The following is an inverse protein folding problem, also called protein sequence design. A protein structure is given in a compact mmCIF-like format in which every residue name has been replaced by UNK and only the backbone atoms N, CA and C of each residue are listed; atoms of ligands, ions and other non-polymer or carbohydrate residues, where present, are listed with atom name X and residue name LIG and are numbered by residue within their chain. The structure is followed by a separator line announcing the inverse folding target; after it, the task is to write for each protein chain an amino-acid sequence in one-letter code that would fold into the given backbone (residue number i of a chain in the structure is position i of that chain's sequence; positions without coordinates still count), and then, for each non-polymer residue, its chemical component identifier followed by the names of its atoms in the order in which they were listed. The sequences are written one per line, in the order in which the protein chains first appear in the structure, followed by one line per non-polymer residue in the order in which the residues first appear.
data_IF_283037875625
#
_entry.id   IF_283037875625
#
_cell.length_a   1.000
_cell.length_b   1.000
_cell.length_c   1.000
_cell.angle_alpha   90.00
_cell.angle_beta   90.00
_cell.angle_gamma   90.00
#
_symmetry.space_group_name_H-M   'P 1'
#
loop_
_entity.id
_entity.type
_entity.pdbx_description
1 polymer ?
#
# COMPACT_ATOMS: atom_id res chain seq x y z
N UNK A 1 -4.37 19.72 -0.37
CA UNK A 1 -5.25 18.63 -0.45
C UNK A 1 -5.66 18.56 -1.91
N UNK A 2 -5.55 17.23 -2.42
CA UNK A 2 -5.51 16.77 -3.60
C UNK A 2 -7.41 16.99 -4.40
N UNK A 3 -7.30 17.51 -5.67
CA UNK A 3 -8.56 17.95 -6.51
C UNK A 3 -8.58 16.78 -6.80
N UNK A 4 -9.53 15.91 -6.09
CA UNK A 4 -10.46 14.67 -6.68
C UNK A 4 -11.65 14.45 -6.62
N UNK A 5 -12.29 13.30 -7.52
CA UNK A 5 -13.25 12.80 -8.21
C UNK A 5 -13.86 11.49 -7.69
N UNK A 6 -14.52 11.31 -6.98
CA UNK A 6 -15.14 9.83 -6.70
C UNK A 6 -15.25 9.26 -8.02
N UNK A 7 -15.06 7.99 -8.08
CA UNK A 7 -15.52 6.78 -9.19
C UNK A 7 -15.78 5.71 -9.08
N UNK A 8 -16.86 5.36 -9.68
CA UNK A 8 -16.91 3.70 -9.60
C UNK A 8 -16.58 2.65 -10.38
N UNK A 9 -15.48 1.70 -9.67
CA UNK A 9 -14.97 0.82 -10.70
C UNK A 9 -15.61 -0.28 -10.75
N UNK A 10 -14.90 -1.13 -11.93
CA UNK A 10 -15.71 -2.32 -12.68
C UNK A 10 -15.90 -3.71 -11.39
N UNK A 11 -15.32 -3.15 -9.68
CA UNK A 11 -15.91 -4.64 -9.22
C UNK A 11 -16.83 -3.72 -8.20
N UNK A 12 -17.70 -2.28 -8.69
CA UNK A 12 -18.54 -1.80 -7.57
C UNK A 12 -17.73 -0.99 -6.17
N UNK A 13 -16.44 -1.04 -6.20
CA UNK A 13 -15.82 -0.56 -5.32
C UNK A 13 -15.52 0.94 -5.57
N UNK A 14 -15.14 1.80 -4.92
CA UNK A 14 -14.95 2.79 -5.01
C UNK A 14 -13.23 3.36 -5.09
N UNK A 15 -13.23 4.60 -5.92
CA UNK A 15 -11.78 4.96 -6.42
C UNK A 15 -11.93 6.48 -6.71
N UNK A 16 -10.61 7.12 -6.70
CA UNK A 16 -10.24 8.45 -6.99
C UNK A 16 -9.68 8.64 -7.94
N UNK A 17 -10.31 10.21 -8.68
CA UNK A 17 -9.49 10.48 -9.86
C UNK A 17 -8.57 11.87 -9.16
N UNK A 18 -8.03 11.82 -9.14
CA UNK A 18 -6.69 13.50 -9.00
C UNK A 18 -6.57 13.53 -10.40
N UNK A 19 -7.45 14.95 -10.23
CA UNK A 19 -7.62 15.51 -11.67
C UNK A 19 -6.11 16.40 -11.77
N UNK A 20 -5.28 16.85 -10.84
CA UNK A 20 -4.23 17.60 -11.12
C UNK A 20 -3.01 16.44 -11.66
N UNK A 21 -3.30 15.45 -11.27
CA UNK A 21 -2.06 14.10 -11.51
C UNK A 21 -2.54 13.27 -12.97
N UNK A 22 -4.03 14.08 -13.29
CA UNK A 22 -4.83 13.35 -14.22
C UNK A 22 -4.52 11.61 -13.88
N UNK A 23 -4.62 10.84 -13.39
CA UNK A 23 -4.36 9.65 -13.18
C UNK A 23 -5.97 9.11 -11.62
N UNK A 24 -6.04 8.21 -11.37
CA UNK A 24 -7.04 6.83 -10.79
C UNK A 24 -5.73 6.43 -9.46
N UNK A 25 -6.86 6.22 -8.53
CA UNK A 25 -5.58 6.20 -7.41
C UNK A 25 -5.60 4.50 -7.16
N UNK A 26 -6.31 3.67 -8.12
CA UNK A 26 -6.83 2.24 -8.36
C UNK A 26 -7.20 2.66 -9.79
N UNK A 27 -6.86 0.51 -10.16
CA UNK A 27 -7.52 0.26 -11.25
C UNK A 27 -9.13 1.02 -11.50
N UNK A 28 -9.62 1.01 -12.86
CA UNK A 28 -11.25 1.27 -12.81
C UNK A 28 -11.66 -0.23 -13.12
N UNK A 29 -10.92 -1.29 -13.42
CA UNK A 29 -11.20 -2.30 -13.71
C UNK A 29 -11.31 -3.03 -11.87
N UNK A 30 -11.24 -2.29 -11.12
CA UNK A 30 -11.69 -2.67 -9.47
C UNK A 30 -10.77 -2.05 -8.74
N UNK A 31 -10.96 -1.85 -7.67
CA UNK A 31 -9.77 -0.85 -6.40
C UNK A 31 -9.53 -1.99 -5.86
N UNK A 32 -10.62 -2.97 -5.03
CA UNK A 32 -10.30 -3.75 -4.09
C UNK A 32 -9.84 -4.73 -4.87
N UNK A 33 -10.87 -4.96 -5.74
CA UNK A 33 -9.49 -6.52 -6.89
C UNK A 33 -7.96 -6.38 -7.00
N UNK A 34 -7.57 -5.30 -7.08
CA UNK A 34 -6.50 -4.99 -7.38
C UNK A 34 -5.50 -4.97 -6.12
N UNK A 35 -6.20 -4.63 -5.17
CA UNK A 35 -5.45 -4.34 -4.14
C UNK A 35 -5.48 -5.90 -3.05
N UNK A 36 -6.35 -6.30 -3.11
CA UNK A 36 -6.04 -7.81 -2.83
C UNK A 36 -5.49 -8.78 -3.20
N UNK A 37 -5.43 -8.22 -4.43
CA UNK A 37 -4.26 -9.07 -5.51
C UNK A 37 -2.69 -8.82 -5.68
N UNK A 38 -2.59 -7.64 -5.62
CA UNK A 38 -0.83 -7.21 -5.67
C UNK A 38 -0.69 -7.26 -4.21
N UNK A 39 -1.43 -6.44 -2.77
CA UNK A 39 -0.53 -6.18 -1.68
C UNK A 39 -1.22 -7.56 -0.29
N UNK A 40 -2.54 -8.02 -0.51
CA UNK A 40 -2.65 -9.16 0.81
C UNK A 40 -2.41 -10.56 0.10
N UNK A 41 -2.82 -10.70 -1.42
CA UNK A 41 -2.18 -12.46 -1.71
C UNK A 41 -0.82 -12.39 -2.61
N UNK A 42 -0.28 -11.46 -2.79
CA UNK A 42 0.74 -11.71 -3.39
C UNK A 42 1.98 -10.81 -3.08
N UNK A 43 1.54 -9.92 -1.61
CA UNK A 43 2.41 -9.37 -0.98
C UNK A 43 2.76 -10.35 0.81
N UNK A 44 1.40 -9.56 1.54
CA UNK A 44 1.03 -10.24 2.54
C UNK A 44 0.88 -11.74 2.76
N UNK A 45 -0.17 -12.40 2.24
CA UNK A 45 -0.14 -13.77 2.64
C UNK A 45 0.88 -14.66 1.63
N UNK A 46 1.74 -14.42 1.09
CA UNK A 46 3.14 -14.86 0.66
C UNK A 46 4.16 -14.51 1.34
N UNK A 47 4.21 -13.16 2.09
CA UNK A 47 4.95 -13.66 3.37
C UNK A 47 5.09 -14.18 4.26
N UNK A 48 3.69 -14.08 4.52
CA UNK A 48 3.44 -14.95 6.14
C UNK A 48 3.69 -16.67 5.34
N UNK A 49 3.09 -17.10 4.51
CA UNK A 49 3.25 -18.38 4.15
C UNK A 49 5.21 -19.12 4.25
N UNK A 50 5.35 -18.02 3.28
CA UNK A 50 7.01 -18.32 3.44
C UNK A 50 8.02 -17.99 4.81
N UNK A 51 7.70 -17.03 5.79
CA UNK A 51 8.20 -16.68 7.06
C UNK A 51 7.42 -17.45 8.48
N UNK A 52 6.54 -17.55 8.46
CA UNK A 52 5.76 -17.80 9.47
C UNK A 52 5.95 -16.84 10.78
N UNK A 53 5.94 -15.62 10.46
CA UNK A 53 6.48 -14.76 11.30
C UNK A 53 5.66 -14.85 12.81
N UNK A 54 6.15 -13.76 14.22
CA UNK A 54 4.97 -13.44 15.44
C UNK A 54 4.61 -12.22 14.91
N UNK A 55 5.26 -11.45 14.11
CA UNK A 55 5.08 -9.83 13.91
C UNK A 55 5.70 -9.68 12.29
N UNK A 56 4.72 -9.00 11.91
CA UNK A 56 5.20 -8.34 10.58
C UNK A 56 5.03 -6.96 10.78
N UNK A 57 6.37 -5.92 9.87
CA UNK A 57 6.56 -4.53 9.73
C UNK A 57 6.34 -4.49 8.04
N UNK A 58 5.10 -3.49 8.20
CA UNK A 58 4.63 -3.17 7.02
C UNK A 58 5.07 -1.61 6.03
N UNK A 59 5.83 -1.36 5.47
CA UNK A 59 5.95 0.05 4.62
C UNK A 59 5.02 0.20 3.48
N UNK A 60 4.01 1.07 3.55
CA UNK A 60 3.53 1.70 2.17
C UNK A 60 3.60 3.15 1.83
N UNK A 61 4.26 2.96 0.80
CA UNK A 61 4.46 4.24 -0.09
C UNK A 61 3.01 4.63 -0.55
N UNK A 62 2.24 5.61 -0.47
CA UNK A 62 1.31 5.95 -0.87
C UNK A 62 -0.21 5.44 0.24
N UNK A 63 -0.68 6.33 1.13
CA UNK A 63 -1.81 5.91 2.00
C UNK A 63 -2.70 6.24 1.23
N UNK A 64 -3.13 7.17 0.73
CA UNK A 64 -4.23 7.36 -0.40
C UNK A 64 -5.50 7.36 0.21
N UNK A 65 -6.30 6.12 -0.05
CA UNK A 65 -7.44 6.33 0.15
C UNK A 65 -7.74 5.23 1.42
N UNK A 66 -6.99 4.89 2.27
CA UNK A 66 -6.51 3.95 3.09
C UNK A 66 -6.83 2.58 2.61
N UNK A 67 -7.01 1.88 1.68
CA UNK A 67 -7.55 0.94 0.95
C UNK A 67 -6.78 -0.51 1.59
N UNK A 68 -5.09 -0.18 0.99
CA UNK A 68 -4.29 -1.04 0.97
C UNK A 68 -4.27 -1.45 3.10
N UNK A 69 -4.22 -0.68 3.82
CA UNK A 69 -4.61 -0.40 4.89
C UNK A 69 -5.56 -0.86 6.12
N UNK A 70 -6.92 -0.76 5.16
CA UNK A 70 -8.25 -0.96 5.83
C UNK A 70 -8.35 -2.75 5.59
N UNK A 71 -7.92 -3.57 4.22
CA UNK A 71 -8.17 -4.56 3.53
C UNK A 71 -6.58 -5.43 4.62
N UNK A 72 -5.81 -4.91 4.65
CA UNK A 72 -4.50 -5.34 6.23
C UNK A 72 -4.98 -5.66 7.33
N UNK A 73 -5.70 -4.56 7.62
CA UNK A 73 -6.04 -4.88 9.08
C UNK A 73 -6.95 -5.45 9.20
N UNK A 74 -8.36 -5.61 8.18
CA UNK A 74 -9.61 -6.83 7.80
C UNK A 74 -8.49 -8.26 8.01
N UNK A 75 -7.24 -8.75 7.21
CA UNK A 75 -6.60 -9.61 7.53
C UNK A 75 -5.97 -10.16 9.22
N UNK A 76 -5.36 -8.56 9.49
CA UNK A 76 -4.95 -8.68 10.49
C UNK A 76 -6.14 -9.13 12.00
N UNK A 77 -7.69 -8.49 12.03
CA UNK A 77 -8.35 -9.68 12.48
C UNK A 77 -8.74 -10.88 12.77
N UNK A 78 -8.37 -11.55 11.66
CA UNK A 78 -8.39 -12.75 11.52
C UNK A 78 -6.97 -13.36 12.17
N UNK A 79 -5.77 -12.90 12.46
CA UNK A 79 -4.71 -13.58 12.66
C UNK A 79 -4.10 -13.20 14.39
N UNK A 80 -3.31 -13.94 14.08
CA UNK A 80 -2.41 -13.85 15.86
C UNK A 80 -0.93 -13.44 15.98
N UNK A 81 -1.20 -12.67 14.66
CA UNK A 81 0.52 -11.97 14.36
C UNK A 81 -0.05 -10.01 14.48
N UNK A 82 1.79 -9.55 14.97
CA UNK A 82 1.32 -8.75 15.87
C UNK A 82 1.64 -8.06 14.40
N UNK A 83 0.77 -6.44 13.94
CA UNK A 83 1.01 -5.72 12.70
C UNK A 83 1.62 -4.60 13.45
N UNK A 84 2.55 -4.31 12.55
CA UNK A 84 3.07 -2.42 12.62
C UNK A 84 3.28 -1.99 11.24
N UNK A 85 1.90 -1.30 11.15
CA UNK A 85 1.72 -0.91 9.84
C UNK A 85 2.21 1.06 9.70
N UNK A 86 3.68 0.96 9.04
CA UNK A 86 3.95 2.30 8.51
C UNK A 86 3.22 2.87 7.07
N UNK A 87 2.73 4.22 6.78
CA UNK A 87 1.81 4.37 5.70
C UNK A 87 2.52 5.96 5.47
N UNK A 88 3.15 6.06 4.11
CA UNK A 88 3.91 7.85 4.04
C UNK A 88 2.24 8.02 2.96
N UNK A 89 1.77 9.64 3.15
CA UNK A 89 1.40 10.27 2.43
C UNK A 89 2.23 11.57 1.63
N UNK A 90 1.83 12.54 1.20
CA UNK A 90 2.17 13.54 0.43
C UNK A 90 1.12 14.47 0.60
N UNK A 91 -0.21 14.46 0.28
CA UNK A 91 -1.56 14.96 0.02
C UNK A 91 -2.83 14.34 0.23
N UNK A 92 -2.73 13.78 2.07
CA UNK A 92 -3.85 13.05 2.55
C UNK A 92 -5.52 13.70 1.97
N UNK A 93 -6.57 13.14 1.60
CA UNK A 93 -7.76 13.36 1.32
C UNK A 93 -8.78 13.48 2.17
N UNK A 94 -9.21 14.88 1.97
CA UNK A 94 -10.34 15.37 2.45
C UNK A 94 -11.04 14.08 4.23
N UNK A 95 -11.30 14.74 4.88
CA UNK A 95 -12.37 14.05 5.55
C UNK A 95 -14.55 13.92 5.12
N UNK A 96 -14.37 14.62 3.97
CA UNK A 96 -15.59 14.84 3.31
C UNK A 96 -15.38 13.93 2.25
N UNK A 97 -14.18 13.40 1.83
CA UNK A 97 -14.05 12.38 0.65
C UNK A 97 -14.54 11.07 1.18
N UNK A 98 -13.54 11.03 2.25
CA UNK A 98 -13.24 10.00 3.16
C UNK A 98 -14.66 9.19 3.28
N UNK A 99 -15.70 10.11 4.23
CA UNK A 99 -17.17 9.19 4.33
C UNK A 99 -18.39 9.53 3.26
N UNK A 100 -17.87 9.38 2.02
CA UNK A 100 -18.31 8.66 0.67
C UNK A 100 -17.31 7.99 0.19
N UNK A 101 -16.57 6.88 0.66
CA UNK A 101 -15.88 5.82 0.23
C UNK A 101 -16.39 4.77 0.79
N UNK A 102 -17.18 3.67 -0.30
CA UNK A 102 -17.90 2.57 -0.01
C UNK A 102 -17.33 1.47 0.86
N UNK A 103 -15.70 1.54 1.02
CA UNK A 103 -15.23 0.35 1.36
C UNK A 103 -15.78 -0.32 2.48
N UNK A 104 -16.24 0.30 3.74
CA UNK A 104 -16.73 -0.90 4.59
C UNK A 104 -17.96 -1.26 4.54
N UNK A 105 -19.09 -0.36 3.66
CA UNK A 105 -20.14 -1.29 3.06
C UNK A 105 -19.67 -2.44 2.06
N UNK A 106 -18.72 -2.09 1.34
CA UNK A 106 -18.21 -3.20 0.12
C UNK A 106 -17.72 -3.86 0.61
N UNK A 107 -16.80 -4.29 2.27
CA UNK A 107 -16.04 -5.59 2.62
C UNK A 107 -16.82 -6.25 3.01
N UNK A 108 -17.68 -5.77 4.03
CA UNK A 108 -18.83 -5.98 4.69
C UNK A 108 -18.23 -7.20 6.08
N UNK A 109 -17.57 -6.30 7.08
CA UNK A 109 -16.99 -7.09 8.25
C UNK A 109 -17.63 -6.31 9.63
N UNK A 110 -17.67 -6.94 10.66
CA UNK A 110 -18.25 -6.12 11.42
C UNK A 110 -17.08 -5.63 12.34
N UNK A 111 -17.46 -4.34 12.60
CA UNK A 111 -16.75 -3.18 12.76
C UNK A 111 -15.90 -2.21 11.92
N UNK A 112 -16.33 -2.81 10.86
CA UNK A 112 -15.48 -2.16 9.73
C UNK A 112 -15.72 -0.96 9.39
N UNK A 113 -16.75 -0.28 9.46
CA UNK A 113 -17.27 1.55 9.82
C UNK A 113 -16.20 1.87 10.32
N UNK A 114 -16.74 1.85 11.67
CA UNK A 114 -15.49 2.37 12.78
C UNK A 114 -14.05 1.91 12.82
N UNK A 115 -13.54 0.94 12.30
CA UNK A 115 -12.30 0.56 12.11
C UNK A 115 -11.77 1.65 10.89
N UNK A 116 -12.77 1.78 9.53
CA UNK A 116 -12.50 2.17 8.88
C UNK A 116 -11.75 3.50 9.66
N UNK A 117 -13.10 4.29 9.77
CA UNK A 117 -13.07 5.80 10.29
C UNK A 117 -11.98 6.01 11.59
N UNK A 118 -11.30 5.00 12.37
CA UNK A 118 -10.48 4.99 13.20
C UNK A 118 -9.51 4.92 12.21
N UNK A 119 -8.95 4.30 11.42
CA UNK A 119 -7.66 4.44 10.84
C UNK A 119 -7.22 5.77 10.06
N UNK A 120 -8.31 6.47 9.28
CA UNK A 120 -8.18 7.62 8.93
C UNK A 120 -7.97 8.73 9.84
N UNK A 121 -8.66 8.65 11.18
CA UNK A 121 -8.63 9.86 12.26
C UNK A 121 -7.75 9.46 13.00
N UNK A 122 -6.43 8.09 12.92
CA UNK A 122 -5.57 8.29 13.59
C UNK A 122 -4.49 9.65 12.88
N UNK A 123 -3.73 9.84 14.21
CA UNK A 123 -3.00 10.98 13.77
C UNK A 123 -1.80 10.71 12.78
N UNK A 124 -1.20 11.45 12.28
CA UNK A 124 0.34 11.93 11.46
C UNK A 124 1.44 12.07 11.94
N UNK A 125 2.43 11.27 12.28
CA UNK A 125 3.78 11.05 12.87
C UNK A 125 3.51 10.44 14.12
N UNK A 126 2.97 10.07 14.81
CA UNK A 126 2.79 9.35 16.09
C UNK A 126 1.99 7.37 15.43
N UNK A 127 2.25 6.40 16.38
CA UNK A 127 1.68 5.86 16.32
C UNK A 127 0.25 5.02 17.59
N UNK A 128 -0.61 4.66 16.52
CA UNK A 128 -2.00 5.03 17.02
C UNK A 128 -2.16 2.85 17.16
N UNK A 129 -2.77 2.57 18.40
CA UNK A 129 -2.99 1.16 18.24
C UNK A 129 -4.45 1.43 17.85
N UNK A 130 -4.99 1.02 16.45
CA UNK A 130 -6.25 0.76 16.34
C UNK A 130 -6.95 -0.15 16.43
N UNK A 131 -5.99 -1.63 16.59
CA UNK A 131 -6.73 -2.84 17.54
C UNK A 131 -6.02 -3.38 18.07
N UNK A 132 -5.80 -4.22 19.24
CA UNK A 132 -4.83 -4.99 19.91
C UNK A 132 -3.61 -5.82 18.91
N UNK A 133 -3.75 -6.00 18.04
CA UNK A 133 -2.62 -6.68 17.19
C UNK A 133 -2.59 -5.90 15.70
N UNK A 134 -2.95 -4.31 15.60
CA UNK A 134 -2.63 -3.50 14.29
C UNK A 134 -2.09 -2.17 14.99
N UNK A 135 -0.75 -1.77 14.74
CA UNK A 135 -0.92 -0.23 15.23
C UNK A 135 -0.35 0.66 14.11
N UNK A 136 -0.77 1.30 13.34
CA UNK A 136 -0.67 2.18 12.63
C UNK A 136 -0.69 3.31 13.15
N UNK A 137 0.97 3.70 12.17
CA UNK A 137 1.62 5.10 12.07
C UNK A 137 1.46 5.55 10.78
N UNK A 138 0.73 6.77 10.53
CA UNK A 138 0.61 7.75 9.25
C UNK A 138 2.37 8.65 9.63
N UNK A 139 2.49 9.38 8.47
CA UNK A 139 3.57 9.84 7.99
C UNK A 139 3.81 11.04 6.59
N UNK A 140 3.25 11.99 7.37
CA UNK A 140 3.19 12.96 6.15
C UNK A 140 3.98 13.92 5.65
N UNK A 141 4.49 13.24 4.95
CA UNK A 141 6.12 14.12 4.22
C UNK A 141 6.50 13.24 2.70
N UNK A 142 6.71 13.76 1.83
CA UNK A 142 7.79 12.75 0.57
C UNK A 142 8.55 11.86 0.84
N UNK A 143 8.40 10.95 0.43
CA UNK A 143 9.27 9.36 0.62
C UNK A 143 10.83 9.74 0.41
N UNK A 144 11.04 10.88 -0.26
CA UNK A 144 12.43 11.78 -0.56
C UNK A 144 12.76 12.18 0.78
N UNK A 145 12.52 12.79 1.59
CA UNK A 145 12.39 13.77 3.01
C UNK A 145 12.33 12.84 3.98
N UNK A 146 11.59 11.50 3.91
CA UNK A 146 11.70 10.57 5.14
C UNK A 146 12.47 9.65 5.91
N UNK A 147 13.16 9.78 6.85
CA UNK A 147 14.09 8.47 7.28
C UNK A 147 13.08 7.18 7.50
N UNK A 148 13.76 6.37 6.82
CA UNK A 148 13.38 5.07 6.64
C UNK A 148 13.68 3.95 7.76
N UNK A 149 14.87 4.55 8.12
CA UNK A 149 15.62 3.73 8.61
C UNK A 149 16.14 2.03 8.23
N UNK A 150 17.17 1.69 7.77
CA UNK A 150 17.99 0.37 8.05
C UNK A 150 17.12 -0.66 8.20
N UNK A 151 17.10 -1.71 7.19
CA UNK A 151 16.40 -3.08 7.83
C UNK A 151 15.37 -2.65 8.75
N UNK A 152 13.74 -2.24 8.66
CA UNK A 152 12.96 -2.15 9.38
C UNK A 152 12.11 -3.15 9.33
N UNK A 153 11.17 -3.19 7.52
CA UNK A 153 10.59 -3.47 7.25
C UNK A 153 10.62 -5.24 6.95
N UNK A 154 9.72 -5.80 6.84
CA UNK A 154 9.29 -6.93 6.31
C UNK A 154 8.74 -7.25 4.89
N UNK A 155 7.90 -6.09 4.83
CA UNK A 155 6.72 -6.17 3.44
C UNK A 155 6.97 -4.46 3.12
N UNK A 156 7.12 -4.38 1.99
CA UNK A 156 6.54 -3.10 1.10
C UNK A 156 5.23 -3.23 0.30
N UNK A 157 4.70 -2.47 0.84
CA UNK A 157 3.39 -2.07 -0.07
C UNK A 157 3.89 -0.76 -1.64
N UNK A 158 4.70 -0.82 -2.52
CA UNK A 158 4.96 0.61 -3.20
C UNK A 158 4.03 1.15 -4.28
N UNK A 159 2.85 1.41 -3.76
CA UNK A 159 1.62 2.14 -4.44
C UNK A 159 1.63 3.48 -4.48
N UNK A 160 2.35 4.11 -4.92
CA UNK A 160 3.06 5.27 -5.63
C UNK A 160 2.15 5.49 -7.35
N UNK A 161 1.32 6.68 -7.68
CA UNK A 161 1.65 6.91 -9.02
C UNK A 161 2.13 6.50 -9.66
N UNK A 162 1.94 6.06 -11.02
CA UNK A 162 2.85 5.09 -12.26
C UNK A 162 4.36 6.31 -12.77
N UNK A 163 5.06 5.83 -13.27
CA UNK A 163 5.97 6.07 -13.35
C UNK A 163 6.00 7.09 -14.15
N UNK A 164 4.98 7.28 -15.09
CA UNK A 164 4.57 8.17 -15.78
C UNK A 164 3.85 9.47 -15.17
N UNK A 165 3.40 9.69 -14.19
CA UNK A 165 2.84 10.73 -12.85
C UNK A 165 3.72 10.98 -12.08
N UNK A 166 4.61 9.96 -11.66
CA UNK A 166 5.40 10.89 -10.90
C UNK A 166 6.96 9.83 -10.47
N UNK A 167 7.68 10.40 -11.70
CA UNK A 167 8.82 9.91 -12.03
C UNK A 167 10.19 9.55 -10.91
N UNK A 168 9.58 10.80 -9.77
CA UNK A 168 10.94 10.83 -8.86
C UNK A 168 10.60 9.75 -7.83
N UNK A 169 9.25 8.99 -7.31
CA UNK A 169 9.18 7.87 -6.58
C UNK A 169 9.79 6.46 -7.52
N UNK A 170 9.83 6.75 -8.80
CA UNK A 170 10.33 5.49 -9.09
C UNK A 170 11.76 5.14 -9.38
N UNK A 171 12.82 6.70 -9.30
CA UNK A 171 14.09 7.08 -9.20
C UNK A 171 15.13 5.64 -8.51
N UNK A 172 15.84 4.99 -9.22
CA UNK A 172 17.10 4.07 -8.74
C UNK A 172 17.54 4.86 -7.29
N UNK A 173 17.96 5.64 -6.78
CA UNK A 173 18.39 5.94 -5.62
C UNK A 173 16.88 6.42 -4.28
N UNK A 174 15.84 6.65 -4.77
CA UNK A 174 14.76 5.99 -4.21
C UNK A 174 14.33 4.75 -3.64
N UNK A 175 14.27 3.96 -4.90
CA UNK A 175 14.73 2.37 -4.96
C UNK A 175 15.10 2.08 -3.86
N UNK A 176 16.96 2.02 -3.98
CA UNK A 176 18.17 1.93 -3.21
C UNK A 176 17.18 2.31 -1.46
N UNK A 177 16.82 3.47 -1.41
CA UNK A 177 16.32 4.44 -0.11
C UNK A 177 15.51 3.07 0.32
N UNK A 178 14.34 2.30 -0.20
CA UNK A 178 13.33 1.71 -0.02
C UNK A 178 14.41 -0.14 0.38
N UNK A 179 14.85 -0.08 -0.40
CA UNK A 179 15.55 -1.52 -0.44
C UNK A 179 16.40 -1.80 0.61
N UNK A 180 17.17 -0.41 0.74
CA UNK A 180 18.19 -0.31 2.47
C UNK A 180 16.91 -0.31 3.59
N UNK A 181 16.32 -0.11 3.73
CA UNK A 181 14.88 -0.30 4.42
C UNK A 181 14.39 -1.05 4.61
N UNK A 182 14.46 -2.77 3.75
CA UNK A 182 13.55 -4.09 3.75
C UNK A 182 14.63 -4.74 4.79
N UNK A 183 14.46 -5.93 5.48
CA UNK A 183 15.11 -6.84 6.09
C UNK A 183 15.25 -7.76 5.23
N UNK A 184 16.51 -8.06 5.49
CA UNK A 184 16.77 -10.04 5.06
C UNK A 184 15.36 -11.15 4.71
N UNK A 185 15.16 -11.12 3.67
CA UNK A 185 13.94 -11.92 3.28
C UNK A 185 12.37 -11.34 3.65
N UNK A 186 12.91 -10.15 3.22
CA UNK A 186 11.51 -9.05 3.13
C UNK A 186 11.31 -8.98 1.85
N UNK A 187 9.96 -8.59 1.76
CA UNK A 187 9.22 -8.28 0.30
C UNK A 187 8.67 -7.28 -0.31
N UNK A 188 8.60 -7.06 -1.56
CA UNK A 188 8.38 -5.58 -2.24
C UNK A 188 7.19 -5.65 -3.04
N UNK A 189 6.15 -5.48 -3.11
CA UNK A 189 4.83 -5.63 -3.99
C UNK A 189 4.62 -4.32 -4.73
N UNK A 190 4.25 -4.63 -6.20
CA UNK A 190 3.38 -3.38 -6.51
C UNK A 190 2.61 -3.62 -7.64
N UNK A 191 1.45 -2.97 -8.32
CA UNK A 191 0.81 -3.34 -9.45
C UNK A 191 1.54 -3.03 -10.37
N UNK A 192 3.24 -1.97 -10.73
CA UNK A 192 3.85 -1.34 -11.54
C UNK A 192 4.82 -2.46 -12.50
N UNK A 193 4.49 -2.88 -13.07
CA UNK A 193 5.53 -3.99 -14.16
C UNK A 193 6.86 -3.33 -15.06
N UNK A 194 6.71 -2.26 -15.18
CA UNK A 194 7.46 -1.53 -15.75
C UNK A 194 8.87 -2.13 -15.69
N UNK A 195 9.68 -2.32 -17.34
CA UNK A 195 10.96 -3.00 -17.80
C UNK A 195 11.86 -2.07 -17.08
N UNK A 196 11.73 -0.36 -16.85
CA UNK A 196 12.73 0.20 -16.49
C UNK A 196 13.08 -0.05 -14.87
N UNK A 197 12.14 -0.01 -14.03
CA UNK A 197 12.10 -0.64 -13.15
C UNK A 197 12.30 -1.99 -12.10
N UNK A 198 12.03 -2.61 -13.37
CA UNK A 198 12.07 -4.41 -12.87
C UNK A 198 13.91 -4.17 -12.81
N UNK A 199 14.18 -3.47 -13.91
CA UNK A 199 15.96 -3.15 -13.65
C UNK A 199 16.74 -2.73 -12.59
N UNK A 200 15.93 -2.03 -12.22
CA UNK A 200 16.39 -1.04 -11.73
C UNK A 200 16.32 -1.68 -10.03
N UNK A 201 15.50 -2.17 -9.81
CA UNK A 201 15.27 -3.41 -8.65
C UNK A 201 16.47 -4.69 -9.08
N UNK A 202 16.43 -5.26 -10.07
CA UNK A 202 17.56 -6.32 -10.15
C UNK A 202 19.07 -5.61 -9.53
N UNK A 203 19.40 -4.11 -10.34
CA UNK A 203 20.48 -3.69 -9.42
C UNK A 203 20.91 -3.45 -7.87
N UNK A 204 19.65 -3.22 -7.82
CA UNK A 204 19.88 -3.22 -6.28
C UNK A 204 19.99 -4.60 -5.58
N UNK A 205 20.42 -5.87 -6.23
CA UNK A 205 20.39 -6.75 -5.73
C UNK A 205 19.11 -7.66 -5.33
N UNK A 206 18.04 -6.96 -6.11
CA UNK A 206 16.71 -7.84 -5.61
C UNK A 206 16.14 -8.82 -6.33
N UNK A 207 15.92 -10.21 -5.99
CA UNK A 207 15.22 -11.22 -6.86
C UNK A 207 13.71 -10.97 -6.90
N UNK A 208 14.02 -10.17 -8.37
CA UNK A 208 12.31 -9.85 -9.00
C UNK A 208 11.54 -10.78 -10.03
N UNK A 209 10.63 -11.09 -9.46
CA UNK A 209 9.38 -11.63 -9.96
C UNK A 209 8.02 -11.15 -10.43
N UNK A 210 8.36 -11.26 -11.99
CA UNK A 210 7.32 -10.90 -12.85
C UNK A 210 5.84 -12.27 -12.37
N UNK A 211 4.79 -11.27 -12.02
CA UNK A 211 3.38 -12.40 -11.72
C UNK A 211 2.37 -11.43 -12.00
N UNK A 212 1.40 -12.63 -12.89
CA UNK A 212 0.17 -12.06 -13.26
C UNK A 212 -0.52 -10.98 -13.00
N UNK A 213 -0.88 -10.32 -13.53
CA UNK A 213 -1.38 -8.92 -12.75
C UNK A 213 -3.21 -9.14 -12.65
N UNK A 214 -3.18 -8.19 -11.87
CA UNK A 214 -4.95 -7.97 -11.25
C UNK A 214 -5.69 -7.66 -12.73
N UNK A 215 -7.06 -7.85 -12.81
CA UNK A 215 -7.97 -7.89 -13.65
C UNK A 215 -7.37 -5.89 -14.29
N UNK A 216 -8.08 -6.28 -16.05
CA UNK A 216 -6.75 -4.72 -16.58
C UNK A 216 -5.54 -4.86 -16.45
N UNK A 217 -4.36 -5.47 -15.88
CA UNK A 217 -3.07 -5.29 -16.15
C UNK A 217 -2.78 -7.06 -16.05
N UNK A 218 -1.82 -6.85 -17.18
CA UNK A 218 -1.17 -8.17 -17.73
C UNK A 218 -0.28 -9.13 -16.49
N UNK A 219 0.57 -7.91 -15.48
CA UNK A 219 1.96 -8.38 -14.86
C UNK A 219 1.49 -7.23 -13.65
N UNK A 220 2.17 -7.60 -12.86
CA UNK A 220 2.49 -7.15 -11.56
C UNK A 220 3.99 -7.31 -10.77
N UNK A 221 4.81 -6.71 -10.15
CA UNK A 221 6.06 -7.27 -9.77
C UNK A 221 5.61 -7.72 -8.49
N UNK A 222 6.60 -8.68 -7.64
CA UNK A 222 7.02 -9.01 -6.43
C UNK A 222 8.81 -8.90 -6.45
N UNK A 223 9.13 -8.27 -5.31
CA UNK A 223 10.37 -8.52 -5.56
C UNK A 223 10.82 -8.56 -3.49
N UNK A 224 12.18 -9.60 -3.98
CA UNK A 224 12.89 -10.24 -2.59
C UNK A 224 14.47 -9.47 -2.22
N UNK A 225 14.29 -9.24 -1.11
CA UNK A 225 15.39 -9.19 -0.75
C UNK A 225 16.49 -10.15 -0.30
#
# INVERSE_FOLDING_TARGET
MPNVEIIVTSDGSHSLRNMEVDDTYHSIHGAVQESVHVFIKNGLMFFENQNHPSEIRILEVGFGTGLNAFLTLKHALGSKLQFHYTSLEVDPITKQTIQQLNYPEFLDFVGGTSLFQKLHAASWSQEDEIVNNFVLKKQLGRLQDIALGDQQFDLVYFDAFGPAKQPELWDVGILKKVEQSMKQGAVLVTYCAKGQFKRDLRSLALRVQTLPGPPGKKEMVRALK
#
